data_IF_945315257323
#
_entry.id   IF_945315257323
#
_cell.length_a   1.000
_cell.length_b   1.000
_cell.length_c   1.000
_cell.angle_alpha   90.00
_cell.angle_beta   90.00
_cell.angle_gamma   90.00
#
_symmetry.space_group_name_H-M   'P 1'
#
loop_
_entity.id
_entity.type
_entity.pdbx_description
1 polymer ?
#
# COMPACT_ATOMS: atom_id res chain seq x y z
N UNK A 1 11.62 47.52 -9.37
CA UNK A 1 12.87 46.54 -9.56
C UNK A 1 13.01 46.70 -7.73
N UNK A 2 13.58 45.22 -7.97
CA UNK A 2 14.02 44.73 -6.16
C UNK A 2 15.56 45.28 -5.84
N UNK A 3 15.65 46.29 -4.79
CA UNK A 3 16.80 46.55 -4.30
C UNK A 3 17.28 45.81 -3.54
N UNK A 4 17.49 44.55 -3.77
CA UNK A 4 18.20 43.68 -2.85
C UNK A 4 19.22 42.25 -3.65
N UNK A 5 20.44 42.79 -3.52
CA UNK A 5 21.50 41.86 -4.20
C UNK A 5 22.20 41.05 -2.81
N UNK A 6 21.85 39.73 -2.95
CA UNK A 6 21.97 39.37 -1.98
C UNK A 6 21.57 37.63 -2.21
N UNK A 7 22.14 36.29 -1.46
CA UNK A 7 21.93 35.01 -1.44
C UNK A 7 20.62 35.19 -0.56
N UNK A 8 19.30 34.72 -1.41
CA UNK A 8 18.44 34.47 -0.54
C UNK A 8 17.93 32.92 -0.51
N UNK A 9 18.03 32.17 0.85
CA UNK A 9 17.64 30.91 0.71
C UNK A 9 16.07 30.79 0.68
N UNK A 10 15.66 30.02 -0.87
CA UNK A 10 14.17 29.47 -0.67
C UNK A 10 13.77 28.65 -0.79
N UNK A 11 12.94 27.50 -0.76
CA UNK A 11 12.32 26.28 -0.78
C UNK A 11 11.67 26.42 -1.88
N UNK A 12 11.43 25.47 -2.78
CA UNK A 12 10.56 25.23 -3.56
C UNK A 12 9.68 23.56 -3.66
N UNK A 13 8.58 23.93 -3.04
CA UNK A 13 7.58 22.92 -2.87
C UNK A 13 6.77 22.01 -4.50
N UNK A 14 7.53 21.26 -5.38
CA UNK A 14 6.55 21.04 -6.39
C UNK A 14 6.62 19.27 -6.65
N UNK A 15 5.18 19.02 -7.47
CA UNK A 15 4.84 17.58 -8.01
C UNK A 15 5.69 17.47 -8.71
N UNK A 16 6.59 16.21 -8.18
CA UNK A 16 7.02 15.62 -9.63
C UNK A 16 6.48 14.42 -9.98
N UNK A 17 6.04 13.90 -11.39
CA UNK A 17 5.77 12.48 -11.60
C UNK A 17 7.07 11.64 -11.83
N UNK A 18 6.82 10.89 -11.89
CA UNK A 18 7.63 9.52 -12.96
C UNK A 18 8.36 9.09 -11.24
N UNK A 19 8.24 9.61 -10.11
CA UNK A 19 8.56 9.19 -8.73
C UNK A 19 7.85 7.60 -8.85
N UNK A 20 8.02 6.63 -8.37
CA UNK A 20 7.41 5.04 -7.46
C UNK A 20 8.14 4.66 -6.59
N UNK A 21 7.73 4.12 -5.83
CA UNK A 21 8.10 2.71 -4.89
C UNK A 21 7.16 1.72 -4.44
N UNK A 22 8.07 0.67 -3.80
CA UNK A 22 7.41 -0.48 -3.24
C UNK A 22 8.44 -1.07 -2.22
N UNK A 23 7.26 -1.80 -1.32
CA UNK A 23 8.39 -2.54 -0.27
C UNK A 23 8.42 -4.38 -0.57
N UNK A 24 9.64 -4.67 -0.28
CA UNK A 24 9.43 -5.74 -0.93
C UNK A 24 10.24 -6.97 0.87
N UNK A 25 9.56 -7.74 0.99
CA UNK A 25 9.80 -7.98 2.50
C UNK A 25 10.63 -9.87 2.80
N UNK A 26 11.47 -9.91 3.38
CA UNK A 26 12.37 -10.83 3.11
C UNK A 26 12.47 -11.72 5.00
N UNK A 27 11.72 -13.19 4.94
CA UNK A 27 11.60 -13.14 6.23
C UNK A 27 12.23 -14.65 5.96
N UNK A 28 13.46 -15.28 7.46
CA UNK A 28 14.20 -16.29 7.40
C UNK A 28 13.81 -16.71 8.91
N UNK A 29 13.17 -17.95 8.63
CA UNK A 29 12.66 -18.47 10.30
C UNK A 29 13.79 -19.37 10.54
N UNK A 30 13.63 -19.76 11.59
CA UNK A 30 14.89 -20.93 12.19
C UNK A 30 14.71 -22.10 11.82
N UNK A 31 14.92 -23.37 11.99
CA UNK A 31 14.68 -24.84 11.84
C UNK A 31 13.78 -25.08 12.44
N UNK A 32 13.40 -24.77 13.79
CA UNK A 32 12.53 -25.12 14.71
C UNK A 32 10.83 -24.30 14.23
N UNK A 33 10.84 -23.48 13.25
CA UNK A 33 10.14 -22.65 12.67
C UNK A 33 9.65 -21.60 14.03
N UNK A 34 10.18 -21.09 15.11
CA UNK A 34 9.81 -20.95 16.31
C UNK A 34 9.87 -19.35 16.05
N UNK A 35 11.03 -18.77 15.52
CA UNK A 35 11.29 -17.14 15.23
C UNK A 35 11.78 -16.90 13.69
N UNK A 36 11.60 -16.03 13.39
CA UNK A 36 11.89 -15.10 12.06
C UNK A 36 12.70 -13.78 12.05
N UNK A 37 13.46 -13.76 11.24
CA UNK A 37 14.24 -12.49 10.95
C UNK A 37 14.15 -12.04 9.77
N UNK A 38 12.83 -10.75 10.26
CA UNK A 38 11.95 -9.82 9.16
C UNK A 38 13.22 -8.72 8.55
N UNK A 39 13.32 -8.92 7.31
CA UNK A 39 13.98 -7.49 6.81
C UNK A 39 13.19 -7.03 5.74
N UNK A 40 12.53 -5.46 5.62
CA UNK A 40 12.06 -4.91 4.84
C UNK A 40 12.55 -4.03 3.63
N UNK A 41 12.75 -3.66 2.86
CA UNK A 41 13.50 -3.05 1.89
C UNK A 41 12.58 -2.29 0.92
N UNK A 42 12.44 -1.05 0.55
CA UNK A 42 11.76 -0.29 0.07
C UNK A 42 13.04 0.31 -1.30
N UNK A 43 12.15 -0.28 -2.63
CA UNK A 43 13.08 0.20 -3.49
C UNK A 43 11.79 1.30 -4.25
N UNK A 44 12.95 2.64 -4.45
CA UNK A 44 12.32 3.59 -5.40
C UNK A 44 12.71 3.49 -6.79
N UNK A 45 12.35 3.63 -7.54
CA UNK A 45 12.24 3.93 -9.02
C UNK A 45 12.24 5.57 -9.44
N UNK A 46 13.19 5.92 -10.09
CA UNK A 46 13.04 7.07 -10.70
C UNK A 46 12.96 7.17 -11.69
N UNK A 47 11.80 7.80 -12.67
CA UNK A 47 11.68 8.09 -13.97
C UNK A 47 11.28 9.42 -14.21
N UNK A 48 11.79 10.57 -13.49
CA UNK A 48 11.14 11.98 -13.09
C UNK A 48 12.00 12.72 -14.47
N UNK A 49 13.20 12.18 -14.83
CA UNK A 49 13.97 12.88 -15.62
C UNK A 49 14.88 13.98 -15.53
N UNK A 50 14.93 13.51 -13.58
CA UNK A 50 16.19 14.40 -13.37
C UNK A 50 16.68 13.26 -11.95
N UNK A 51 18.09 13.48 -11.66
CA UNK A 51 18.23 12.92 -10.64
C UNK A 51 18.92 13.92 -9.64
N UNK A 52 18.66 12.94 -8.16
CA UNK A 52 18.43 13.65 -6.76
C UNK A 52 19.33 13.00 -6.22
N UNK A 53 20.38 14.28 -6.15
CA UNK A 53 21.77 14.05 -5.18
C UNK A 53 21.53 14.41 -4.30
N UNK A 54 22.32 13.77 -2.93
CA UNK A 54 22.09 13.49 -1.11
C UNK A 54 20.32 14.06 -0.78
N UNK A 55 19.93 13.56 -1.67
CA UNK A 55 18.35 13.94 -0.95
C UNK A 55 17.96 13.06 0.16
N UNK A 56 17.31 13.68 1.05
CA UNK A 56 16.38 13.01 2.48
C UNK A 56 15.07 12.81 1.24
N UNK A 57 15.15 11.07 1.55
CA UNK A 57 13.49 10.37 1.19
C UNK A 57 12.70 10.06 2.26
N UNK A 58 11.79 10.71 1.89
CA UNK A 58 10.07 10.27 3.23
C UNK A 58 9.03 9.84 1.67
N UNK A 59 8.55 8.51 2.46
CA UNK A 59 7.52 7.86 1.40
C UNK A 59 6.24 8.14 2.26
N UNK A 60 5.38 8.09 1.17
CA UNK A 60 4.06 8.34 2.18
C UNK A 60 3.35 6.94 1.50
N UNK A 61 2.64 6.48 2.78
CA UNK A 61 1.71 4.79 2.57
C UNK A 61 0.34 5.41 2.62
N UNK A 62 -0.03 4.10 1.73
CA UNK A 62 -1.37 4.62 1.42
C UNK A 62 -1.78 4.84 0.28
N UNK A 63 -2.84 4.91 -0.53
CA UNK A 63 -3.64 5.27 -2.04
C UNK A 63 -3.46 6.71 -2.27
N UNK A 64 -2.26 7.03 -2.86
CA UNK A 64 -2.52 8.48 -3.33
C UNK A 64 -3.23 8.93 -4.14
N UNK A 65 -4.62 9.26 -3.97
CA UNK A 65 -5.66 9.96 -5.00
C UNK A 65 -4.78 11.28 -5.85
N UNK A 66 -3.88 11.24 -6.37
CA UNK A 66 -3.50 11.90 -7.39
C UNK A 66 -4.49 12.01 -8.45
N UNK A 67 -5.03 13.56 -8.24
CA UNK A 67 -5.80 14.07 -9.05
C UNK A 67 -5.42 13.93 -10.61
N UNK A 68 -5.57 12.86 -11.13
CA UNK A 68 -5.57 12.21 -13.01
C UNK A 68 -7.05 12.67 -13.46
N UNK A 69 -8.02 12.85 -12.41
CA UNK A 69 -9.03 13.26 -13.18
C UNK A 69 -8.71 14.46 -13.64
N UNK A 70 -7.73 15.62 -14.01
CA UNK A 70 -7.59 16.79 -14.26
C UNK A 70 -7.77 16.65 -16.45
N UNK A 71 -7.22 15.16 -16.57
CA UNK A 71 -7.45 14.85 -18.02
C UNK A 71 -8.77 14.31 -18.43
N UNK A 72 -9.28 13.35 -17.52
CA UNK A 72 -10.71 12.72 -17.83
C UNK A 72 -11.90 14.46 -17.58
N UNK A 73 -11.40 15.18 -16.89
CA UNK A 73 -12.36 16.01 -16.77
C UNK A 73 -11.88 17.38 -18.32
N UNK A 74 -10.71 17.07 -18.48
CA UNK A 74 -10.55 18.03 -19.66
C UNK A 74 -11.01 17.48 -20.86
N UNK A 75 -11.10 16.04 -20.91
CA UNK A 75 -12.08 14.97 -22.14
C UNK A 75 -13.66 15.21 -22.15
N UNK A 76 -14.44 15.67 -20.92
CA UNK A 76 -15.57 15.88 -21.04
C UNK A 76 -16.03 17.69 -21.42
N UNK A 77 -14.69 18.36 -21.00
CA UNK A 77 -15.05 19.81 -21.51
C UNK A 77 -15.30 19.92 -22.96
N UNK A 78 -15.13 18.61 -23.90
CA UNK A 78 -14.55 18.86 -25.15
C UNK A 78 -16.13 18.52 -25.92
N UNK A 79 -16.72 18.10 -24.96
CA UNK A 79 -18.74 18.53 -26.14
C UNK A 79 -18.87 19.54 -26.00
N UNK A 80 -19.28 19.99 -27.36
CA UNK A 80 -20.07 21.35 -27.67
C UNK A 80 -21.24 21.20 -26.57
N UNK A 81 -21.86 21.62 -25.91
CA UNK A 81 -23.67 22.14 -25.14
C UNK A 81 -23.66 22.62 -26.51
N UNK A 82 -24.89 21.62 -26.62
CA UNK A 82 -26.16 22.11 -28.07
C UNK A 82 -26.41 23.21 -27.27
N UNK A 83 -27.18 23.94 -28.70
CA UNK A 83 -27.79 25.43 -28.30
C UNK A 83 -28.96 25.39 -28.03
N UNK A 84 -29.46 26.59 -26.62
CA UNK A 84 -30.67 26.36 -26.49
C UNK A 84 -31.98 25.97 -27.54
N UNK A 85 -32.92 25.67 -27.25
CA UNK A 85 -33.90 25.55 -27.98
C UNK A 85 -33.93 24.17 -28.61
N UNK A 86 -33.17 24.11 -28.73
CA UNK A 86 -32.48 22.85 -29.97
C UNK A 86 -33.43 21.26 -29.14
N UNK A 87 -34.09 20.18 -29.96
CA UNK A 87 -34.57 19.27 -29.30
C UNK A 87 -33.52 18.46 -28.88
N UNK A 88 -32.69 18.60 -29.19
CA UNK A 88 -31.29 17.80 -27.47
C UNK A 88 -30.93 18.44 -26.49
N UNK A 89 -31.40 20.22 -26.70
CA UNK A 89 -31.30 20.62 -25.15
C UNK A 89 -32.02 20.17 -24.45
N UNK A 90 -33.64 20.58 -24.82
CA UNK A 90 -34.67 19.91 -23.96
C UNK A 90 -34.80 18.47 -23.60
N UNK A 91 -33.60 17.35 -24.69
CA UNK A 91 -34.12 16.13 -23.50
C UNK A 91 -32.69 16.15 -23.06
N UNK A 92 -31.96 16.85 -22.60
CA UNK A 92 -30.96 17.24 -21.77
C UNK A 92 -31.34 17.85 -20.57
N UNK A 93 -32.53 18.72 -20.61
CA UNK A 93 -32.72 19.43 -19.76
C UNK A 93 -33.76 18.53 -18.68
N UNK A 94 -34.89 17.89 -19.42
CA UNK A 94 -35.65 16.71 -19.04
C UNK A 94 -34.77 15.49 -18.40
N UNK A 95 -33.89 15.48 -18.82
CA UNK A 95 -33.10 13.94 -18.42
C UNK A 95 -32.39 14.83 -16.95
N UNK A 96 -31.78 16.05 -16.79
CA UNK A 96 -31.55 16.55 -15.95
C UNK A 96 -32.07 17.00 -14.37
N UNK A 97 -33.65 17.49 -14.77
CA UNK A 97 -34.65 17.25 -14.24
C UNK A 97 -35.05 16.12 -13.34
N UNK A 98 -35.33 15.09 -14.32
CA UNK A 98 -35.33 13.71 -14.06
C UNK A 98 -34.27 12.90 -12.94
N UNK A 99 -32.88 13.33 -12.95
CA UNK A 99 -31.65 12.90 -12.44
C UNK A 99 -31.68 14.22 -10.86
N UNK A 100 -32.60 15.26 -11.25
CA UNK A 100 -32.30 16.33 -9.94
C UNK A 100 -33.80 15.66 -9.04
N UNK A 101 -34.82 15.10 -9.57
CA UNK A 101 -35.85 14.60 -8.88
C UNK A 101 -35.35 12.88 -8.27
N UNK A 102 -34.87 12.13 -8.90
CA UNK A 102 -34.52 10.92 -8.34
C UNK A 102 -32.76 11.12 -7.03
N UNK A 103 -32.26 12.32 -7.56
CA UNK A 103 -30.92 12.49 -6.39
C UNK A 103 -32.27 12.88 -5.32
N UNK A 104 -33.26 13.82 -5.58
CA UNK A 104 -34.12 14.37 -3.92
C UNK A 104 -34.48 13.24 -3.53
N UNK A 105 -35.16 12.09 -4.30
CA UNK A 105 -35.55 11.11 -3.52
C UNK A 105 -34.75 10.53 -2.72
N UNK A 106 -33.34 10.06 -3.42
CA UNK A 106 -32.44 9.35 -2.79
C UNK A 106 -31.63 10.01 -1.65
N UNK A 107 -32.01 11.37 -1.35
CA UNK A 107 -31.55 12.34 -0.70
C UNK A 107 -31.92 12.31 0.92
N UNK A 108 -33.59 11.82 0.60
CA UNK A 108 -34.69 11.88 1.52
C UNK A 108 -34.48 10.57 2.07
N UNK A 109 -33.93 9.31 1.43
CA UNK A 109 -33.92 8.09 2.48
C UNK A 109 -32.84 7.41 2.92
N UNK A 110 -31.29 9.41 3.20
CA UNK A 110 -30.24 9.16 3.79
C UNK A 110 -29.66 10.44 3.98
N UNK A 111 -30.52 10.54 5.91
CA UNK A 111 -29.69 11.29 6.38
C UNK A 111 -28.98 10.77 7.75
N UNK A 112 -27.83 10.09 8.30
CA UNK A 112 -27.53 11.90 8.81
C UNK A 112 -26.11 12.34 7.94
N UNK A 113 -26.34 13.29 7.95
CA UNK A 113 -24.77 14.32 7.48
C UNK A 113 -24.15 14.54 8.79
N UNK A 114 -22.73 14.71 8.13
CA UNK A 114 -21.70 14.67 9.02
C UNK A 114 -20.26 14.36 8.88
N UNK A 115 -20.27 14.63 7.53
CA UNK A 115 -18.69 14.88 6.98
C UNK A 115 -18.12 16.37 6.86
N UNK A 116 -17.86 16.40 8.37
CA UNK A 116 -16.56 17.32 8.37
C UNK A 116 -15.39 16.25 8.43
N UNK A 117 -14.66 15.71 7.54
CA UNK A 117 -13.42 14.97 7.89
C UNK A 117 -12.30 15.70 7.04
N UNK A 118 -12.32 16.45 7.48
CA UNK A 118 -10.71 17.91 7.30
C UNK A 118 -9.55 16.71 8.43
N UNK A 119 -9.32 15.55 8.03
CA UNK A 119 -8.58 14.57 8.37
C UNK A 119 -7.74 14.41 7.65
N UNK A 120 -6.25 14.92 6.89
CA UNK A 120 -5.28 14.69 6.51
C UNK A 120 -4.72 12.94 7.14
N UNK A 121 -5.76 12.29 7.33
CA UNK A 121 -5.55 11.36 8.86
C UNK A 121 -5.23 10.06 8.83
N UNK A 122 -4.54 9.52 7.47
CA UNK A 122 -4.37 7.66 7.03
C UNK A 122 -3.38 7.67 6.64
N UNK A 123 -2.65 8.93 6.16
CA UNK A 123 -0.93 8.64 5.80
C UNK A 123 -0.18 8.43 6.69
N UNK A 124 0.74 7.83 6.65
CA UNK A 124 1.91 7.40 7.31
C UNK A 124 3.56 7.75 6.55
N UNK A 125 4.18 8.39 7.16
CA UNK A 125 5.20 9.27 6.38
C UNK A 125 6.41 8.58 6.54
N UNK A 126 7.41 7.72 5.66
CA UNK A 126 8.24 6.90 6.50
C UNK A 126 9.59 7.67 5.76
N UNK A 127 10.37 8.19 7.03
CA UNK A 127 11.36 9.10 6.57
C UNK A 127 12.19 7.53 6.49
N UNK A 128 12.98 7.86 5.20
CA UNK A 128 14.35 6.89 5.07
C UNK A 128 15.91 7.00 5.67
N UNK A 129 16.13 7.34 6.77
CA UNK A 129 17.62 7.12 7.42
C UNK A 129 18.67 7.51 6.68
N UNK A 130 19.66 8.95 6.19
CA UNK A 130 20.88 9.35 5.65
C UNK A 130 20.17 9.93 4.49
N UNK A 131 20.77 10.17 3.91
CA UNK A 131 20.70 11.19 2.23
C UNK A 131 21.16 9.98 1.34
N UNK A 132 20.38 9.76 0.34
CA UNK A 132 20.55 9.23 -0.75
C UNK A 132 20.85 9.88 -2.27
N UNK A 133 21.50 9.48 -3.04
CA UNK A 133 21.68 9.77 -4.76
C UNK A 133 20.76 9.36 -5.08
N UNK A 134 19.36 9.16 -5.90
CA UNK A 134 18.54 8.31 -7.02
C UNK A 134 18.53 9.02 -8.25
N UNK A 135 19.42 8.33 -8.79
CA UNK A 135 19.81 8.44 -10.29
C UNK A 135 18.66 8.57 -11.19
N UNK A 136 18.08 8.99 -12.08
CA UNK A 136 17.55 9.04 -13.32
C UNK A 136 17.11 7.80 -13.87
N UNK A 137 16.22 7.35 -14.15
CA UNK A 137 16.07 5.49 -14.85
C UNK A 137 16.86 4.60 -14.11
N UNK A 138 17.27 4.65 -12.90
CA UNK A 138 17.53 3.62 -11.52
C UNK A 138 16.79 3.65 -10.31
N UNK A 139 16.84 2.42 -9.87
CA UNK A 139 16.14 1.82 -9.01
C UNK A 139 16.99 1.63 -7.46
N UNK A 140 16.76 2.47 -6.38
CA UNK A 140 17.56 2.12 -5.04
C UNK A 140 16.49 1.65 -4.20
N UNK A 141 17.39 0.32 -3.77
CA UNK A 141 16.53 -0.44 -2.50
C UNK A 141 17.74 0.09 -1.09
N UNK A 142 16.70 0.70 -0.20
CA UNK A 142 17.12 0.53 1.22
C UNK A 142 16.44 -0.08 1.61
N UNK A 143 17.36 0.05 3.48
CA UNK A 143 16.76 -0.96 4.58
C UNK A 143 16.07 -0.24 5.02
N UNK A 144 14.23 -0.76 5.06
CA UNK A 144 13.66 0.47 6.15
C UNK A 144 12.79 -0.69 7.32
N UNK A 145 12.85 -2.10 7.35
CA UNK A 145 12.65 -2.52 8.46
C UNK A 145 13.54 -3.73 8.88
N UNK A 146 14.62 -4.10 10.31
CA UNK A 146 15.21 -4.78 10.30
C UNK A 146 15.08 -5.40 11.64
N UNK A 147 14.39 -6.97 11.99
CA UNK A 147 13.87 -7.29 13.13
C UNK A 147 13.99 -8.55 13.25
N UNK A 148 14.77 -8.97 14.23
CA UNK A 148 15.83 -10.20 14.82
C UNK A 148 14.30 -10.60 16.22
N UNK A 149 14.51 -12.67 15.62
CA UNK A 149 13.80 -13.44 16.61
C UNK A 149 12.02 -12.80 16.89
N UNK A 150 11.72 -12.05 15.63
CA UNK A 150 10.32 -12.21 15.29
C UNK A 150 9.40 -13.12 15.62
N UNK A 151 8.61 -13.45 16.65
CA UNK A 151 8.08 -14.37 17.12
C UNK A 151 7.04 -14.90 16.29
N UNK A 152 6.11 -15.66 15.85
CA UNK A 152 4.99 -15.78 15.38
C UNK A 152 4.08 -17.27 15.45
N UNK A 153 3.12 -17.20 15.24
CA UNK A 153 2.50 -18.23 15.46
C UNK A 153 1.54 -19.35 14.15
N UNK A 154 2.06 -20.17 14.35
CA UNK A 154 1.78 -21.28 13.25
C UNK A 154 0.13 -21.89 13.08
N UNK A 155 -0.68 -21.55 12.36
CA UNK A 155 -2.27 -21.65 12.13
C UNK A 155 -2.44 -22.31 11.17
N UNK A 156 -3.53 -23.65 11.49
CA UNK A 156 -3.68 -24.31 10.39
C UNK A 156 -5.21 -24.45 9.84
N UNK A 157 -5.33 -23.52 9.04
CA UNK A 157 -6.95 -23.43 8.18
C UNK A 157 -7.53 -24.57 7.63
N UNK A 158 -8.55 -24.96 7.67
CA UNK A 158 -8.83 -25.48 6.18
C UNK A 158 -10.10 -24.34 5.77
N UNK A 159 -9.66 -23.65 5.07
CA UNK A 159 -11.22 -23.30 4.11
C UNK A 159 -11.37 -23.74 2.72
N UNK A 160 -12.34 -24.93 2.55
CA UNK A 160 -13.10 -25.50 1.55
C UNK A 160 -13.42 -24.83 0.19
N UNK A 161 -13.58 -23.74 0.59
CA UNK A 161 -14.19 -22.94 -0.61
C UNK A 161 -12.86 -22.62 -1.37
N UNK A 162 -11.77 -21.63 -1.01
CA UNK A 162 -10.66 -20.80 -1.23
C UNK A 162 -9.52 -21.78 -1.29
N UNK A 163 -9.27 -23.03 -1.06
CA UNK A 163 -8.02 -24.10 -0.56
C UNK A 163 -8.26 -25.29 -0.94
N UNK A 164 -9.64 -26.06 -0.86
CA UNK A 164 -9.64 -26.72 -1.36
C UNK A 164 -10.17 -27.70 0.41
N UNK A 165 -9.98 -29.05 0.69
CA UNK A 165 -10.31 -30.10 1.73
C UNK A 165 -8.75 -29.74 2.67
N UNK A 166 -7.98 -29.21 1.74
CA UNK A 166 -6.30 -29.46 2.80
C UNK A 166 -6.19 -28.11 3.36
N UNK A 167 -5.54 -28.56 5.02
CA UNK A 167 -5.08 -27.63 6.15
C UNK A 167 -3.95 -26.65 5.21
N UNK A 168 -4.37 -25.38 5.07
CA UNK A 168 -3.32 -24.36 4.53
C UNK A 168 -2.34 -24.20 5.98
N UNK A 169 -1.11 -23.83 5.91
CA UNK A 169 -0.35 -23.28 7.40
C UNK A 169 0.09 -21.58 6.59
N UNK A 170 -0.66 -20.91 7.55
CA UNK A 170 -0.07 -19.46 7.97
C UNK A 170 0.65 -19.12 9.15
N UNK A 171 1.65 -18.51 8.80
CA UNK A 171 1.81 -17.65 9.89
C UNK A 171 1.56 -16.49 10.45
N UNK A 172 1.38 -16.08 11.48
CA UNK A 172 0.68 -15.16 12.29
C UNK A 172 1.19 -14.22 12.82
N UNK A 173 1.78 -12.95 13.19
CA UNK A 173 2.01 -12.03 13.97
C UNK A 173 1.96 -10.71 13.97
N UNK A 174 2.35 -10.19 15.24
CA UNK A 174 1.12 -8.58 15.36
C UNK A 174 2.55 -7.79 15.17
N UNK A 175 2.16 -6.34 14.21
CA UNK A 175 2.75 -5.45 14.01
C UNK A 175 3.20 -4.34 15.57
N UNK A 176 3.87 -5.31 16.66
CA UNK A 176 3.79 -4.83 17.80
C UNK A 176 5.64 -4.92 18.72
N UNK A 177 5.73 -3.94 19.41
CA UNK A 177 6.76 -4.06 20.09
C UNK A 177 7.42 -5.70 20.95
N UNK A 178 6.22 -5.96 21.26
CA UNK A 178 6.60 -7.73 22.06
C UNK A 178 7.31 -8.76 20.97
N UNK A 179 6.66 -8.18 19.47
CA UNK A 179 7.20 -8.82 18.49
C UNK A 179 8.70 -8.37 17.96
N UNK A 180 9.02 -7.77 18.62
CA UNK A 180 10.34 -6.06 18.31
C UNK A 180 9.93 -5.52 16.72
N UNK A 181 8.29 -5.41 16.59
CA UNK A 181 7.97 -4.56 15.31
C UNK A 181 7.50 -3.03 16.02
N UNK A 182 6.74 -2.87 15.07
CA UNK A 182 5.32 -1.99 15.52
C UNK A 182 5.79 -0.09 15.95
N UNK A 183 7.34 -0.17 15.51
CA UNK A 183 8.06 1.11 15.37
C UNK A 183 6.85 1.81 14.13
N UNK A 184 6.88 1.41 13.24
CA UNK A 184 6.17 2.04 11.83
C UNK A 184 4.82 0.94 12.04
N UNK A 185 4.08 1.28 10.84
CA UNK A 185 3.29 0.72 10.25
C UNK A 185 4.04 -0.40 9.28
N UNK A 186 3.29 -1.52 8.50
CA UNK A 186 3.94 -2.02 7.32
C UNK A 186 3.00 -2.21 6.26
N UNK A 187 3.97 -0.76 5.31
CA UNK A 187 3.00 -0.94 3.96
C UNK A 187 2.80 -2.18 3.42
N UNK A 188 2.03 -2.23 2.48
CA UNK A 188 1.57 -3.06 1.32
C UNK A 188 2.79 -3.79 0.65
N UNK A 189 2.97 -4.74 0.44
CA UNK A 189 4.30 -5.17 -0.41
C UNK A 189 4.06 -7.07 -0.82
N UNK A 190 5.65 -7.00 -1.09
CA UNK A 190 5.77 -8.74 -1.43
C UNK A 190 6.54 -9.55 -0.18
N UNK A 191 5.83 -10.75 0.38
CA UNK A 191 6.75 -11.31 1.23
C UNK A 191 7.27 -12.37 1.25
N UNK A 192 8.49 -12.73 0.76
CA UNK A 192 8.96 -14.22 0.66
C UNK A 192 9.52 -14.29 2.53
N UNK A 193 9.58 -15.62 2.14
CA UNK A 193 9.47 -16.63 3.43
C UNK A 193 10.33 -17.79 3.07
N UNK A 194 11.68 -17.98 3.65
CA UNK A 194 12.77 -19.19 3.70
C UNK A 194 12.70 -19.46 4.92
N UNK A 195 13.08 -20.90 5.30
CA UNK A 195 13.18 -21.64 6.33
C UNK A 195 14.97 -21.62 6.75
N UNK A 196 15.86 -21.60 7.37
CA UNK A 196 16.93 -22.29 7.56
C UNK A 196 16.74 -23.94 7.94
N UNK A 197 18.01 -24.45 6.70
CA UNK A 197 17.51 -25.93 7.17
C UNK A 197 18.63 -26.77 7.78
N UNK A 198 19.21 -25.98 8.37
CA UNK A 198 20.54 -25.95 9.56
C UNK A 198 21.64 -26.80 8.87
N UNK A 199 21.91 -26.88 7.69
CA UNK A 199 22.82 -27.00 6.67
C UNK A 199 23.57 -26.24 5.44
N UNK A 200 23.42 -24.60 6.05
CA UNK A 200 24.02 -23.71 5.66
C UNK A 200 23.17 -23.52 4.65
N UNK A 201 21.86 -23.38 4.03
CA UNK A 201 20.92 -23.21 3.31
C UNK A 201 19.90 -22.76 3.75
N UNK A 202 18.79 -22.55 2.41
CA UNK A 202 17.77 -21.78 2.65
C UNK A 202 16.82 -22.73 2.01
N UNK A 203 15.03 -23.32 2.42
CA UNK A 203 14.12 -23.68 1.79
C UNK A 203 13.10 -22.77 1.73
N UNK A 204 13.35 -22.17 0.41
CA UNK A 204 12.16 -21.55 -0.01
C UNK A 204 10.63 -21.51 0.40
N UNK A 205 9.96 -21.43 1.13
CA UNK A 205 8.91 -21.79 1.85
C UNK A 205 7.27 -21.14 1.10
N UNK A 206 7.20 -19.89 1.23
CA UNK A 206 6.51 -18.80 0.15
C UNK A 206 6.77 -17.31 -0.55
N UNK A 207 6.34 -17.17 -1.47
CA UNK A 207 5.85 -15.77 -1.60
C UNK A 207 4.11 -15.07 -2.04
N UNK A 208 4.04 -14.13 -1.12
CA UNK A 208 2.54 -13.49 -1.08
C UNK A 208 2.79 -11.97 -0.85
N UNK A 209 1.79 -11.21 -1.29
CA UNK A 209 1.64 -9.75 -1.06
C UNK A 209 0.94 -9.70 -0.06
N UNK A 210 1.31 -9.13 0.92
CA UNK A 210 0.42 -8.65 2.48
C UNK A 210 0.04 -6.90 2.09
N UNK A 211 -1.29 -6.72 2.34
CA UNK A 211 -1.69 -5.48 2.62
C UNK A 211 -1.22 -4.90 3.87
N UNK A 212 -1.28 -3.55 3.58
CA UNK A 212 -1.10 -2.65 4.67
C UNK A 212 -1.48 -3.41 6.23
N UNK A 213 -0.27 -3.38 6.93
CA UNK A 213 -0.29 -3.59 8.44
C UNK A 213 -0.38 -2.69 9.45
N UNK A 214 -1.18 -1.79 10.40
CA UNK A 214 -1.08 -0.64 11.03
C UNK A 214 -0.32 -1.77 12.47
N UNK A 215 -0.09 -0.58 13.22
CA UNK A 215 0.97 -0.91 14.57
C UNK A 215 0.03 -1.39 15.54
N UNK A 216 0.06 -2.10 16.09
CA UNK A 216 -0.96 -3.46 16.78
C UNK A 216 -1.39 -4.11 16.34
N UNK A 217 -1.58 -4.29 14.41
CA UNK A 217 -2.63 -5.38 13.71
C UNK A 217 -1.93 -6.54 13.55
N UNK A 218 -2.72 -7.57 13.67
CA UNK A 218 -2.07 -8.39 13.29
C UNK A 218 -1.63 -9.05 11.53
N UNK A 219 -0.49 -9.24 11.03
CA UNK A 219 -0.07 -10.09 10.15
C UNK A 219 -0.53 -11.68 10.00
N UNK A 220 -1.14 -11.61 8.80
CA UNK A 220 -1.16 -13.05 8.74
C UNK A 220 -0.62 -13.48 6.79
N UNK A 221 0.00 -14.60 6.88
CA UNK A 221 1.13 -15.20 6.01
C UNK A 221 0.32 -16.37 5.37
N UNK A 222 -0.36 -16.79 4.24
CA UNK A 222 -0.61 -18.31 3.54
C UNK A 222 0.97 -18.58 3.10
N UNK A 223 1.27 -19.30 3.84
CA UNK A 223 2.45 -20.46 3.75
C UNK A 223 1.99 -22.23 2.48
N UNK A 224 1.17 -21.58 2.41
CA UNK A 224 0.79 -23.07 1.58
C UNK A 224 0.38 -24.15 2.62
N UNK A 225 0.15 -25.50 1.63
CA UNK A 225 -0.02 -26.63 2.40
C UNK A 225 1.15 -27.26 3.38
N UNK A 226 0.85 -27.94 4.18
CA UNK A 226 1.92 -28.17 4.87
C UNK A 226 2.08 -29.96 4.34
N UNK A 227 3.05 -30.14 3.93
CA UNK A 227 3.32 -31.76 3.66
C UNK A 227 3.42 -32.73 4.64
N UNK A 228 3.57 -32.26 5.74
CA UNK A 228 3.99 -32.98 7.01
C UNK A 228 2.89 -33.41 7.88
N UNK A 229 1.58 -32.19 7.88
CA UNK A 229 0.07 -32.22 8.28
C UNK A 229 -0.20 -33.94 8.00
N UNK A 230 -1.04 -34.99 9.19
CA UNK A 230 -1.68 -35.82 8.33
C UNK A 230 -3.29 -35.15 9.18
N UNK A 231 -4.16 -34.99 7.58
CA UNK A 231 -5.34 -34.52 8.38
C UNK A 231 -6.83 -35.78 8.10
N UNK A 232 -7.51 -36.16 9.12
CA UNK A 232 -8.74 -36.77 8.86
C UNK A 232 -9.83 -36.17 8.67
N UNK A 233 -11.01 -36.23 8.04
CA UNK A 233 -12.15 -35.83 7.83
C UNK A 233 -13.35 -36.56 8.76
N UNK A 234 -13.51 -36.23 9.75
CA UNK A 234 -14.63 -37.07 10.77
C UNK A 234 -15.62 -36.60 10.45
N UNK A 235 -16.76 -36.98 9.38
CA UNK A 235 -18.18 -37.12 9.75
C UNK A 235 -19.06 -37.05 10.47
N UNK A 236 -19.76 -36.13 11.38
CA UNK A 236 -20.60 -36.31 12.04
C UNK A 236 -21.93 -36.46 11.28
#
# INVERSE_FOLDING_TARGET
ESTFDGQAKFEVSYFTSGLTWRMDYVSICNPDETVMHLRGYVRVFNNSGEEYENAEVRLIVGKINLVEKIAELARRYAQPMPRPGTARYRALEAKAAQMAFDTAEDAVIKAPKGVVKEGISEYFMFTIQGRETIPNRWSKRMRAVDAEDVKFDIVHRVRAHQYGVRPIRFFTFANDKEHKLGESPMPDGMFRIFRDNGREGLAFLAEQSIKYVPIKAKAEINVGADKLVVYERRKR
#
